data_IF_276924868916
#
_entry.id   IF_276924868916
#
_cell.length_a   1.000
_cell.length_b   1.000
_cell.length_c   1.000
_cell.angle_alpha   90.00
_cell.angle_beta   90.00
_cell.angle_gamma   90.00
#
_symmetry.space_group_name_H-M   'P 1'
#
loop_
_entity.id
_entity.type
_entity.pdbx_description
1 polymer ?
#
# COMPACT_ATOMS: atom_id res chain seq x y z
N UNK A 1 -4.47 13.06 3.92
CA UNK A 1 -6.00 14.30 4.55
C UNK A 1 -6.93 12.69 4.31
N UNK A 2 -7.39 12.27 5.59
CA UNK A 2 -8.49 11.35 5.07
C UNK A 2 -9.80 12.39 4.66
N UNK A 3 -10.53 11.96 3.55
CA UNK A 3 -11.73 13.09 2.82
C UNK A 3 -12.46 12.14 2.88
N UNK A 4 -13.93 12.61 2.78
CA UNK A 4 -14.97 12.14 2.34
C UNK A 4 -14.82 10.95 1.46
N UNK A 5 -15.49 9.72 1.32
CA UNK A 5 -15.63 8.68 0.52
C UNK A 5 -13.90 8.55 -0.12
N UNK A 6 -12.96 8.10 0.88
CA UNK A 6 -11.73 8.24 0.30
C UNK A 6 -11.49 6.40 0.13
N UNK A 7 -11.97 6.23 -2.02
CA UNK A 7 -11.74 4.73 -2.22
C UNK A 7 -10.23 5.01 -3.28
N UNK A 8 -9.80 5.81 -3.32
CA UNK A 8 -8.41 5.59 -4.24
C UNK A 8 -7.29 6.01 -3.25
N UNK A 9 -6.25 5.80 -3.19
CA UNK A 9 -4.84 6.24 -2.07
C UNK A 9 -4.95 7.06 -2.03
N UNK A 10 -4.25 7.86 -0.76
CA UNK A 10 -3.55 9.20 -0.32
C UNK A 10 -2.58 9.29 -1.87
N UNK A 11 -2.37 11.27 -1.67
CA UNK A 11 -1.47 11.76 -2.83
C UNK A 11 -0.23 11.05 -2.09
N UNK A 12 0.72 10.89 -3.24
CA UNK A 12 1.92 10.10 -2.98
C UNK A 12 3.42 11.19 -2.13
N UNK A 13 3.70 10.85 -1.18
CA UNK A 13 4.41 12.02 -0.81
C UNK A 13 6.25 11.54 -0.77
N UNK A 14 6.56 10.38 -1.27
CA UNK A 14 7.91 9.95 -1.60
C UNK A 14 7.61 9.28 -3.30
N UNK A 15 8.82 8.95 -3.20
CA UNK A 15 8.67 8.49 -4.84
C UNK A 15 8.80 6.92 -4.87
N UNK A 16 9.33 6.41 -4.07
CA UNK A 16 8.48 5.13 -3.89
C UNK A 16 6.58 4.47 -3.71
N UNK A 17 5.87 5.91 -3.38
CA UNK A 17 4.97 5.60 -3.03
C UNK A 17 4.31 6.42 -4.75
N UNK A 18 4.93 7.13 -5.19
CA UNK A 18 4.36 7.41 -6.94
C UNK A 18 4.26 5.84 -7.66
N UNK A 19 5.56 5.03 -7.40
CA UNK A 19 5.87 3.98 -8.45
C UNK A 19 4.82 3.24 -8.32
N UNK A 20 4.40 2.85 -6.75
CA UNK A 20 3.45 1.87 -6.32
C UNK A 20 1.73 2.53 -6.55
N UNK A 21 1.83 3.27 -6.64
CA UNK A 21 0.64 4.46 -7.17
C UNK A 21 0.35 3.65 -9.02
N UNK A 22 1.60 4.09 -9.11
CA UNK A 22 1.46 3.53 -11.30
C UNK A 22 1.45 2.19 -11.22
N UNK A 23 1.97 1.47 -10.25
CA UNK A 23 2.03 -0.09 -10.03
C UNK A 23 0.29 -0.96 -10.13
N UNK A 24 -0.05 -0.16 -9.45
CA UNK A 24 -1.50 -0.37 -9.11
C UNK A 24 -2.29 0.01 -10.59
N UNK A 25 -2.18 0.87 -10.83
CA UNK A 25 -2.98 1.66 -12.07
C UNK A 25 -2.79 0.38 -13.06
N UNK A 26 -1.56 -0.19 -12.94
CA UNK A 26 -1.01 -0.75 -14.56
C UNK A 26 -1.56 -2.10 -13.51
N UNK A 27 -1.63 -2.68 -12.72
CA UNK A 27 -2.48 -3.66 -11.91
C UNK A 27 -3.88 -4.02 -12.07
N UNK A 28 -4.93 -2.81 -11.82
CA UNK A 28 -5.97 -2.87 -12.13
C UNK A 28 -6.38 -3.20 -13.43
N UNK A 29 -5.56 -2.16 -14.26
CA UNK A 29 -5.85 -2.18 -15.69
C UNK A 29 -6.11 -3.80 -16.24
N UNK A 30 -5.22 -4.73 -15.66
CA UNK A 30 -4.83 -6.18 -16.09
C UNK A 30 -6.83 -6.47 -15.62
N UNK A 31 -6.33 -6.22 -14.33
CA UNK A 31 -7.79 -7.16 -13.80
C UNK A 31 -9.10 -6.88 -13.82
N UNK A 32 -9.48 -5.30 -14.51
CA UNK A 32 -10.81 -4.82 -14.84
C UNK A 32 -10.61 -5.31 -16.38
N UNK A 33 -9.63 -5.64 -17.31
CA UNK A 33 -9.97 -6.31 -19.00
C UNK A 33 -10.10 -7.74 -18.46
N UNK A 34 -9.65 -8.71 -17.87
CA UNK A 34 -10.11 -9.85 -16.71
C UNK A 34 -11.17 -10.28 -16.58
N UNK A 35 -12.10 -9.41 -15.36
CA UNK A 35 -13.00 -9.41 -15.13
C UNK A 35 -14.24 -9.08 -16.22
N UNK A 36 -13.91 -7.94 -17.07
CA UNK A 36 -14.75 -7.47 -17.84
C UNK A 36 -15.17 -9.09 -18.69
N UNK A 37 -13.96 -9.30 -19.32
CA UNK A 37 -14.37 -10.67 -20.29
C UNK A 37 -14.88 -11.58 -19.83
N UNK A 38 -14.19 -11.86 -18.47
CA UNK A 38 -15.21 -12.95 -17.56
C UNK A 38 -16.32 -13.16 -17.77
N UNK A 39 -17.05 -11.68 -17.00
CA UNK A 39 -18.31 -11.45 -16.86
C UNK A 39 -19.09 -11.34 -18.00
N UNK A 40 -18.51 -11.15 -19.22
CA UNK A 40 -18.99 -11.15 -20.62
C UNK A 40 -19.39 -12.00 -20.38
N UNK A 41 -18.55 -13.62 -20.58
CA UNK A 41 -18.68 -15.34 -20.93
C UNK A 41 -19.69 -15.11 -19.88
N UNK A 42 -19.91 -14.91 -18.90
CA UNK A 42 -20.87 -15.70 -17.78
C UNK A 42 -22.38 -14.93 -18.11
N UNK A 43 -22.31 -13.67 -19.32
CA UNK A 43 -23.81 -13.16 -18.94
C UNK A 43 -24.19 -14.03 -20.46
N UNK A 44 -22.95 -13.92 -21.38
CA UNK A 44 -23.43 -14.66 -22.58
C UNK A 44 -23.73 -16.51 -22.69
N UNK A 45 -23.17 -17.31 -21.68
CA UNK A 45 -23.72 -18.90 -21.18
C UNK A 45 -24.69 -18.88 -20.72
N UNK A 46 -25.36 -17.95 -19.48
CA UNK A 46 -26.85 -17.52 -19.23
C UNK A 46 -27.93 -17.30 -20.31
N UNK A 47 -27.59 -16.25 -21.15
CA UNK A 47 -28.69 -15.94 -21.84
C UNK A 47 -28.63 -16.81 -23.22
N UNK A 48 -27.77 -17.74 -23.42
CA UNK A 48 -27.42 -18.60 -24.70
C UNK A 48 -28.39 -19.73 -24.80
N UNK A 49 -29.26 -19.70 -25.56
CA UNK A 49 -30.03 -21.06 -25.74
C UNK A 49 -29.54 -21.93 -26.51
N UNK A 50 -28.26 -22.25 -27.36
CA UNK A 50 -27.65 -22.82 -27.73
C UNK A 50 -26.01 -23.39 -26.79
N UNK A 51 -26.47 -24.70 -26.48
CA UNK A 51 -25.66 -25.71 -26.16
C UNK A 51 -25.38 -26.82 -26.48
N UNK A 52 -23.90 -27.02 -26.41
CA UNK A 52 -23.50 -28.37 -27.32
C UNK A 52 -22.96 -29.27 -26.17
N UNK A 53 -23.90 -30.54 -25.96
CA UNK A 53 -24.02 -31.53 -24.94
C UNK A 53 -23.04 -32.46 -25.06
N UNK A 54 -22.77 -32.35 -26.32
CA UNK A 54 -21.73 -33.87 -26.85
C UNK A 54 -19.80 -33.13 -26.78
N UNK A 55 -19.63 -31.53 -26.55
CA UNK A 55 -18.38 -31.80 -26.31
C UNK A 55 -17.82 -31.98 -25.42
N UNK A 56 -16.81 -33.32 -25.48
CA UNK A 56 -16.36 -33.67 -24.23
C UNK A 56 -14.84 -33.01 -24.05
N UNK A 57 -13.69 -32.64 -25.14
CA UNK A 57 -12.63 -31.88 -24.97
C UNK A 57 -12.80 -30.80 -26.09
N UNK A 58 -11.41 -30.06 -25.77
CA UNK A 58 -11.25 -28.83 -26.36
C UNK A 58 -9.67 -28.11 -26.27
N UNK A 59 -8.30 -29.32 -26.61
CA UNK A 59 -7.43 -28.83 -26.25
C UNK A 59 -6.79 -27.88 -26.33
N UNK A 60 -7.12 -26.81 -28.18
CA UNK A 60 -6.95 -25.61 -28.37
C UNK A 60 -7.07 -24.58 -27.12
N UNK A 61 -8.37 -24.69 -26.94
CA UNK A 61 -8.87 -23.66 -26.25
C UNK A 61 -8.10 -23.88 -24.89
N UNK A 62 -7.77 -24.84 -24.38
CA UNK A 62 -7.24 -25.48 -23.00
C UNK A 62 -5.94 -24.85 -23.10
N UNK A 63 -5.13 -24.58 -23.93
CA UNK A 63 -4.16 -24.03 -24.46
C UNK A 63 -4.38 -22.67 -24.01
N UNK A 64 -4.65 -21.64 -25.12
CA UNK A 64 -5.04 -20.78 -24.93
C UNK A 64 -5.72 -19.95 -23.13
N UNK A 65 -6.83 -20.85 -22.61
CA UNK A 65 -6.82 -20.12 -21.30
C UNK A 65 -5.65 -20.55 -20.23
N UNK A 66 -4.92 -21.57 -20.43
CA UNK A 66 -3.58 -21.17 -19.37
C UNK A 66 -2.52 -20.56 -20.06
N UNK A 67 -1.86 -20.36 -21.20
CA UNK A 67 -1.16 -19.34 -21.54
C UNK A 67 -1.18 -17.77 -21.30
N UNK A 68 -2.38 -17.94 -21.89
CA UNK A 68 -2.67 -16.25 -21.27
C UNK A 68 -2.59 -15.80 -20.15
N UNK A 69 -3.19 -16.48 -18.95
CA UNK A 69 -2.92 -15.98 -17.68
C UNK A 69 -1.48 -15.91 -17.16
N UNK A 70 -0.61 -16.97 -17.87
CA UNK A 70 0.64 -17.13 -17.80
C UNK A 70 1.66 -15.98 -18.12
N UNK A 71 1.20 -15.46 -19.10
CA UNK A 71 2.01 -14.43 -19.73
C UNK A 71 0.61 -12.99 -19.07
N UNK A 72 -0.20 -12.87 -18.73
CA UNK A 72 -0.36 -11.91 -18.02
C UNK A 72 0.62 -11.94 -16.98
N UNK A 73 0.86 -12.66 -15.84
CA UNK A 73 1.44 -12.91 -14.75
C UNK A 73 2.81 -12.81 -15.11
N UNK A 74 3.40 -12.35 -16.02
CA UNK A 74 4.89 -12.13 -16.44
C UNK A 74 4.73 -10.56 -16.75
N UNK A 75 3.47 -10.00 -17.24
CA UNK A 75 3.46 -8.46 -17.17
C UNK A 75 3.42 -7.83 -16.23
N UNK A 76 2.71 -8.50 -15.41
CA UNK A 76 2.66 -7.83 -13.61
C UNK A 76 4.26 -7.99 -12.85
N UNK A 77 4.28 -9.18 -13.44
CA UNK A 77 5.90 -9.42 -12.36
C UNK A 77 7.20 -8.89 -12.52
N UNK A 78 7.46 -8.17 -13.82
CA UNK A 78 8.41 -7.00 -14.39
C UNK A 78 8.03 -6.27 -13.46
N UNK A 79 7.25 -5.11 -13.36
CA UNK A 79 7.12 -3.95 -12.70
C UNK A 79 7.33 -4.18 -11.17
N UNK A 80 6.74 -5.34 -11.10
CA UNK A 80 6.44 -5.38 -9.18
C UNK A 80 8.44 -5.72 -8.93
N UNK A 81 8.65 -6.23 -9.74
CA UNK A 81 10.00 -6.56 -9.54
C UNK A 81 11.24 -5.42 -9.39
N UNK A 82 10.74 -4.14 -10.37
CA UNK A 82 11.23 -3.25 -10.67
C UNK A 82 11.25 -2.12 -9.21
N UNK A 83 9.98 -2.30 -9.00
CA UNK A 83 9.69 -1.53 -7.34
C UNK A 83 10.17 -2.15 -6.20
N UNK A 84 10.26 -3.39 -6.23
CA UNK A 84 11.55 -4.32 -4.87
C UNK A 84 12.42 -3.64 -5.22
N UNK A 85 13.43 -3.50 -6.14
CA UNK A 85 14.86 -3.60 -6.54
C UNK A 85 15.22 -2.09 -5.67
N UNK A 86 13.75 -0.72 -6.38
CA UNK A 86 14.24 0.35 -6.20
C UNK A 86 13.51 0.44 -4.65
N UNK A 87 13.35 -0.30 -3.65
CA UNK A 87 12.88 -0.39 -2.40
C UNK A 87 14.03 -0.53 -1.44
N UNK A 88 14.88 -1.91 -2.05
CA UNK A 88 15.48 -2.30 -1.71
C UNK A 88 17.25 -1.10 -1.77
N UNK A 89 17.29 -0.85 -2.86
CA UNK A 89 18.29 0.32 -2.85
C UNK A 89 18.60 1.44 -1.41
N UNK A 90 18.88 1.12 -0.48
CA UNK A 90 19.21 1.55 0.61
C UNK A 90 20.22 3.03 0.20
N UNK A 91 19.84 3.98 0.10
CA UNK A 91 20.10 5.64 0.07
C UNK A 91 21.30 5.67 1.43
N UNK A 92 22.16 6.20 1.67
CA UNK A 92 22.88 6.94 2.67
C UNK A 92 21.80 7.48 3.36
N UNK A 93 21.15 6.74 4.94
CA UNK A 93 20.32 8.13 5.60
C UNK A 93 20.95 9.20 6.16
N UNK A 94 20.33 10.23 6.06
CA UNK A 94 20.93 11.49 6.56
C UNK A 94 20.60 11.53 8.35
N UNK A 95 19.52 11.01 8.83
CA UNK A 95 18.70 10.91 9.93
C UNK A 95 18.32 9.52 10.50
N UNK A 96 18.66 8.93 11.55
CA UNK A 96 17.82 7.89 11.83
C UNK A 96 17.26 8.09 12.95
N UNK A 97 16.00 7.75 12.58
CA UNK A 97 14.70 7.75 13.79
C UNK A 97 14.34 5.93 14.33
N UNK A 98 14.34 6.36 16.00
CA UNK A 98 13.61 4.78 16.31
C UNK A 98 12.16 5.19 16.63
N UNK A 99 11.10 4.12 16.10
CA UNK A 99 10.09 4.17 16.62
C UNK A 99 9.47 3.18 17.59
N UNK A 100 9.01 3.57 18.65
CA UNK A 100 8.59 2.38 19.67
C UNK A 100 7.16 2.22 20.06
N UNK A 101 6.40 0.98 19.66
CA UNK A 101 5.14 1.23 20.04
C UNK A 101 4.76 0.51 21.71
N UNK A 102 3.49 0.97 22.25
CA UNK A 102 3.43 1.09 23.09
C UNK A 102 1.80 0.99 23.06
N UNK A 103 1.53 0.66 24.26
CA UNK A 103 -0.35 0.43 24.31
C UNK A 103 -0.33 1.89 25.00
N UNK A 104 -1.28 2.51 23.88
CA UNK A 104 -1.55 3.09 22.85
C UNK A 104 -0.83 4.23 22.75
N UNK A 105 0.08 3.95 22.44
CA UNK A 105 0.79 5.43 21.90
C UNK A 105 2.45 4.98 21.79
N UNK A 106 3.08 5.70 20.74
CA UNK A 106 4.31 5.79 20.31
C UNK A 106 5.75 7.04 20.78
N UNK A 107 6.42 6.38 20.89
CA UNK A 107 7.60 6.86 21.27
C UNK A 107 8.66 6.94 19.87
N UNK A 108 9.23 8.10 20.25
CA UNK A 108 10.30 8.83 18.97
C UNK A 108 11.49 8.91 19.38
N UNK A 109 12.79 8.41 19.17
CA UNK A 109 14.31 8.28 19.64
C UNK A 109 14.98 9.09 18.49
N UNK A 110 15.54 10.45 18.41
CA UNK A 110 16.50 10.60 17.50
C UNK A 110 17.83 10.14 17.65
N UNK A 111 18.27 9.19 16.99
CA UNK A 111 19.53 8.60 17.52
C UNK A 111 20.95 9.62 16.77
N UNK A 112 20.82 10.65 16.31
CA UNK A 112 21.40 11.39 15.87
C UNK A 112 21.65 12.58 16.84
N UNK A 113 20.61 13.24 17.98
CA UNK A 113 20.52 14.04 18.34
C UNK A 113 21.03 13.68 20.16
N UNK A 114 21.57 14.61 20.50
CA UNK A 114 21.32 13.94 22.08
C UNK A 114 19.95 14.55 22.60
N UNK A 115 19.74 13.61 23.31
CA UNK A 115 18.56 13.88 23.91
C UNK A 115 17.10 13.92 23.76
N UNK A 116 16.77 13.74 22.36
CA UNK A 116 15.81 14.17 21.94
C UNK A 116 15.03 12.56 21.90
N UNK A 117 14.07 12.47 22.72
CA UNK A 117 12.85 11.47 23.37
C UNK A 117 11.45 11.81 23.34
N UNK A 118 10.67 11.81 22.77
CA UNK A 118 9.37 12.32 23.05
C UNK A 118 8.54 11.13 22.83
N UNK A 119 7.11 11.66 23.31
CA UNK A 119 6.19 10.33 23.60
C UNK A 119 4.46 11.39 22.40
N UNK A 120 4.43 10.27 22.13
CA UNK A 120 2.89 10.98 20.71
C UNK A 120 1.88 10.09 21.34
N UNK A 121 0.87 10.74 22.06
CA UNK A 121 -0.36 10.54 22.48
C UNK A 121 -1.44 11.16 21.37
N UNK A 122 -2.64 10.21 20.65
CA UNK A 122 -3.64 10.07 20.14
C UNK A 122 -4.31 11.51 21.08
N UNK A 123 -4.78 12.38 20.60
CA UNK A 123 -5.52 13.41 21.03
C UNK A 123 -6.68 13.07 21.97
N UNK A 124 -7.10 13.13 23.24
CA UNK A 124 -8.47 12.83 23.27
C UNK A 124 -9.77 14.07 23.09
N UNK A 125 -10.54 13.63 22.45
CA UNK A 125 -12.14 14.16 22.18
C UNK A 125 -12.20 15.66 23.22
N UNK A 126 -12.43 15.60 24.35
CA UNK A 126 -12.27 16.73 25.13
C UNK A 126 -11.58 17.76 25.03
N UNK A 127 -10.12 17.26 24.38
CA UNK A 127 -9.22 18.34 24.15
C UNK A 127 -9.12 18.98 22.47
N UNK A 128 -9.52 18.50 21.86
CA UNK A 128 -9.82 18.64 20.15
C UNK A 128 -10.48 20.45 20.00
N UNK A 129 -9.23 20.98 19.13
CA UNK A 129 -10.15 21.94 18.62
C UNK A 129 -10.35 22.02 16.94
N UNK A 130 -11.74 22.97 16.49
CA UNK A 130 -12.54 22.71 15.91
C UNK A 130 -11.92 22.47 14.71
N UNK A 131 -10.56 22.39 14.12
CA UNK A 131 -9.52 21.75 13.17
C UNK A 131 -9.23 20.93 13.12
N UNK A 132 -9.13 20.36 14.18
CA UNK A 132 -8.56 19.05 14.42
C UNK A 132 -9.56 17.76 14.52
N UNK A 133 -8.76 16.50 13.62
CA UNK A 133 -9.30 15.28 13.48
C UNK A 133 -9.52 14.65 14.68
N UNK A 134 -10.69 13.62 14.63
CA UNK A 134 -10.89 12.74 15.49
C UNK A 134 -10.31 11.57 15.36
N UNK A 135 -9.39 11.14 16.09
CA UNK A 135 -8.46 9.53 16.25
C UNK A 135 -7.37 10.17 14.99
N UNK A 136 -6.85 11.00 15.03
CA UNK A 136 -5.66 11.34 13.53
C UNK A 136 -4.68 12.03 13.61
N UNK A 137 -5.34 12.94 14.83
CA UNK A 137 -4.38 14.13 15.73
C UNK A 137 -3.66 13.44 16.88
N UNK A 138 -2.21 13.77 16.84
CA UNK A 138 -1.33 13.70 17.98
C UNK A 138 -0.92 14.88 18.60
N UNK A 139 -0.49 15.12 20.29
CA UNK A 139 -0.13 15.92 20.57
C UNK A 139 0.93 16.01 20.20
N UNK A 140 2.10 15.23 19.63
CA UNK A 140 3.15 15.39 19.73
C UNK A 140 3.64 14.80 18.12
N UNK A 141 3.74 15.52 17.21
CA UNK A 141 4.02 14.95 16.27
C UNK A 141 5.54 14.73 15.50
N UNK A 142 5.63 13.33 15.09
CA UNK A 142 7.01 13.24 14.78
C UNK A 142 7.53 14.37 13.79
N UNK A 143 8.74 15.26 13.93
CA UNK A 143 9.15 16.29 12.86
C UNK A 143 10.14 15.49 11.83
N UNK A 144 10.54 15.40 10.73
CA UNK A 144 11.13 15.32 9.77
C UNK A 144 11.35 16.35 8.62
N UNK A 145 12.92 16.36 8.48
CA UNK A 145 13.20 17.39 6.79
C UNK A 145 12.59 17.20 6.05
N UNK A 146 12.55 17.58 4.94
CA UNK A 146 12.08 17.81 3.44
C UNK A 146 12.62 17.07 2.24
N UNK A 147 12.37 16.49 1.73
CA UNK A 147 13.39 15.43 0.49
C UNK A 147 14.80 15.09 1.33
N UNK A 148 14.57 14.46 2.41
CA UNK A 148 15.89 13.55 3.25
C UNK A 148 15.63 12.27 3.01
N UNK A 149 16.92 11.33 3.09
CA UNK A 149 16.51 10.39 3.29
C UNK A 149 16.14 9.83 4.79
N UNK A 150 15.91 9.36 4.91
CA UNK A 150 15.62 8.93 6.65
C UNK A 150 15.55 7.23 7.11
N UNK A 151 16.05 6.24 7.87
CA UNK A 151 15.83 5.35 8.16
C UNK A 151 15.45 5.10 9.83
N UNK A 152 13.93 4.69 9.53
CA UNK A 152 12.99 4.29 10.27
C UNK A 152 13.09 3.05 10.84
N UNK A 153 13.90 2.98 12.71
CA UNK A 153 13.90 1.60 13.11
C UNK A 153 12.61 1.51 13.99
N UNK A 154 12.11 0.78 13.65
CA UNK A 154 10.68 0.21 14.22
C UNK A 154 11.20 -0.73 15.49
N UNK A 155 10.45 -0.89 16.50
CA UNK A 155 10.77 -1.41 17.77
C UNK A 155 9.16 -1.44 18.37
N UNK A 156 9.17 -2.25 19.49
CA UNK A 156 7.84 -2.18 20.46
C UNK A 156 8.71 -2.57 21.74
N UNK A 157 7.70 -1.94 22.98
CA UNK A 157 8.00 -2.29 24.17
C UNK A 157 6.92 -3.41 25.04
N UNK A 158 5.90 -3.62 24.71
CA UNK A 158 4.91 -4.52 25.08
C UNK A 158 4.61 -5.94 23.73
N UNK A 159 3.18 -5.42 23.17
CA UNK A 159 2.84 -6.49 21.91
C UNK A 159 3.32 -6.37 20.27
N UNK A 160 3.49 -6.50 19.64
CA UNK A 160 3.64 -6.45 18.45
C UNK A 160 3.10 -5.31 17.87
N UNK A 161 3.43 -4.16 16.96
CA UNK A 161 2.97 -3.07 16.52
C UNK A 161 2.67 -2.98 15.73
N UNK A 162 2.48 -2.28 14.35
CA UNK A 162 3.00 -1.79 12.77
C UNK A 162 2.81 -0.47 12.43
N UNK A 163 3.57 0.49 12.94
CA UNK A 163 3.76 1.70 12.24
C UNK A 163 4.02 1.86 10.77
N UNK A 164 2.37 2.72 10.56
CA UNK A 164 2.78 3.11 8.91
C UNK A 164 2.85 4.63 8.86
N UNK A 165 2.75 5.03 7.72
CA UNK A 165 2.18 6.04 6.84
C UNK A 165 1.80 6.25 5.23
N UNK A 166 0.65 5.71 5.26
CA UNK A 166 0.19 5.88 3.68
C UNK A 166 0.58 6.62 2.92
N UNK A 167 0.98 7.82 3.16
CA UNK A 167 1.15 9.07 1.60
C UNK A 167 3.02 8.37 1.61
N UNK A 168 3.48 7.92 2.66
CA UNK A 168 4.69 7.65 2.44
C UNK A 168 5.20 6.03 1.54
N UNK A 169 4.09 5.09 2.03
CA UNK A 169 3.88 4.10 1.37
C UNK A 169 4.88 2.94 2.15
N UNK A 170 4.98 3.38 3.43
CA UNK A 170 5.75 2.35 4.24
C UNK A 170 4.11 2.10 5.26
N UNK A 171 4.81 0.60 5.71
CA UNK A 171 3.27 0.17 6.02
C UNK A 171 4.30 -1.48 6.99
#
# INVERSE_FOLDING_TARGET
>A
MNTWLNLSFQDSSSPVMEQLILFNDHTMMIIIMITSLVMYMMIFLITSKKVNRYLLEGQLIEMIWTLTPALMLIFIALPSLKILYLMEESMKPLITIKTIGHQWYWSYEYSDFKDIEFDSYMKPTNQMQNNEFRLLDSDNRMIIPLNTSIRILSTSMDVIHSWTVPSLGIK
#
